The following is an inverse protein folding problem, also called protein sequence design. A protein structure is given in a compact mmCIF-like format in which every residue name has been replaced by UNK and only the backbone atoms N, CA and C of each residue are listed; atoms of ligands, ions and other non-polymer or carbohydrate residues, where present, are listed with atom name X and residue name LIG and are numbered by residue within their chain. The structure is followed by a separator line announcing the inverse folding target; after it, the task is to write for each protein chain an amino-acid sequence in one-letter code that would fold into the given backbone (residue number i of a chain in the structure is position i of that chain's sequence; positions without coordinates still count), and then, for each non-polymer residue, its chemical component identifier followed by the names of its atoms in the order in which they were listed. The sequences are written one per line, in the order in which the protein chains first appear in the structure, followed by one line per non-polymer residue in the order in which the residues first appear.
data_IF_809788875799
#
_entry.id   IF_809788875799
#
_cell.length_a   1.000
_cell.length_b   1.000
_cell.length_c   1.000
_cell.angle_alpha   90.00
_cell.angle_beta   90.00
_cell.angle_gamma   90.00
#
_symmetry.space_group_name_H-M   'P 1'
#
loop_
_entity.id
_entity.type
_entity.pdbx_description
1 polymer ?
#
# COMPACT_ATOMS: atom_id res chain seq x y z
N UNK A 1 -26.99 -32.05 4.59
CA UNK A 1 -25.97 -31.14 3.62
C UNK A 1 -25.79 -29.94 4.29
N UNK A 2 -26.19 -28.94 5.06
CA UNK A 2 -26.28 -27.76 5.49
C UNK A 2 -24.91 -27.44 6.86
N UNK A 3 -24.84 -28.43 7.51
CA UNK A 3 -24.15 -29.11 9.02
C UNK A 3 -22.76 -29.14 8.40
N UNK A 4 -22.26 -28.88 7.06
CA UNK A 4 -20.81 -29.20 6.97
C UNK A 4 -20.41 -27.17 6.71
N UNK A 5 -21.07 -26.54 5.80
CA UNK A 5 -20.66 -24.96 6.08
C UNK A 5 -20.32 -24.88 6.92
N UNK A 6 -21.31 -24.46 8.00
CA UNK A 6 -21.48 -23.61 8.97
C UNK A 6 -20.08 -23.89 9.84
N UNK A 7 -19.70 -25.55 10.29
CA UNK A 7 -18.11 -25.53 10.88
C UNK A 7 -17.14 -25.65 9.68
N UNK A 8 -16.83 -25.45 8.72
CA UNK A 8 -16.34 -24.99 7.80
C UNK A 8 -15.81 -23.83 7.60
N UNK A 9 -16.63 -22.93 8.02
CA UNK A 9 -16.90 -21.48 8.35
C UNK A 9 -16.08 -21.11 9.51
N UNK A 10 -16.84 -21.49 10.01
CA UNK A 10 -15.87 -21.65 11.86
C UNK A 10 -14.49 -21.56 11.84
N UNK A 11 -13.86 -23.12 11.46
CA UNK A 11 -12.87 -23.46 11.24
C UNK A 11 -12.24 -22.22 10.40
N UNK A 12 -12.46 -21.87 9.49
CA UNK A 12 -11.86 -20.53 8.34
C UNK A 12 -11.47 -19.16 9.06
N UNK A 13 -12.61 -18.77 9.78
CA UNK A 13 -12.41 -17.82 10.62
C UNK A 13 -11.56 -18.11 11.63
N UNK A 14 -11.46 -19.04 12.59
CA UNK A 14 -10.65 -19.52 13.72
C UNK A 14 -8.72 -19.70 12.91
N UNK A 15 -8.31 -19.73 11.55
CA UNK A 15 -7.72 -19.85 11.40
C UNK A 15 -6.88 -18.39 11.17
N UNK A 16 -7.89 -17.76 9.96
CA UNK A 16 -7.72 -16.29 10.32
C UNK A 16 -7.23 -15.55 11.45
N UNK A 17 -7.81 -15.51 12.93
CA UNK A 17 -8.06 -14.79 13.65
C UNK A 17 -6.56 -15.44 14.34
N UNK A 18 -6.24 -16.93 14.46
CA UNK A 18 -4.76 -17.15 15.12
C UNK A 18 -3.67 -16.59 13.83
N UNK A 19 -3.79 -16.39 12.60
CA UNK A 19 -2.75 -15.76 11.64
C UNK A 19 -3.11 -14.06 12.44
N UNK A 20 -3.82 -13.63 12.10
CA UNK A 20 -3.88 -12.49 12.62
C UNK A 20 -3.40 -11.63 14.27
N UNK A 21 -3.26 -12.52 14.77
CA UNK A 21 -2.36 -12.90 16.09
C UNK A 21 -1.43 -12.67 16.25
N UNK A 22 -0.82 -13.56 14.74
CA UNK A 22 0.45 -14.46 14.76
C UNK A 22 1.28 -12.81 13.95
N UNK A 23 0.94 -11.78 13.04
CA UNK A 23 2.18 -10.47 12.77
C UNK A 23 2.22 -10.11 13.61
N UNK A 24 3.34 -10.59 14.95
CA UNK A 24 4.03 -9.55 15.20
C UNK A 24 4.82 -8.46 13.92
N UNK A 25 4.28 -7.71 13.81
CA UNK A 25 4.81 -6.67 12.49
C UNK A 25 6.28 -6.03 13.31
N UNK A 26 7.25 -6.89 12.18
CA UNK A 26 8.77 -6.40 12.46
C UNK A 26 8.82 -4.90 11.79
N UNK A 27 8.83 -4.08 12.13
CA UNK A 27 9.12 -3.01 11.49
C UNK A 27 9.93 -3.31 10.21
N UNK A 28 9.94 -3.01 9.13
CA UNK A 28 11.21 -3.26 8.31
C UNK A 28 12.21 -2.48 8.72
N UNK A 29 13.22 -2.65 9.43
CA UNK A 29 14.66 -2.02 9.84
C UNK A 29 15.31 -0.82 8.63
N UNK A 30 15.16 0.24 8.36
CA UNK A 30 15.77 0.99 7.77
C UNK A 30 17.23 1.19 8.03
N UNK A 31 18.00 1.87 6.48
CA UNK A 31 19.30 2.07 7.53
C UNK A 31 20.13 3.32 6.70
N UNK A 32 20.54 4.62 7.27
CA UNK A 32 20.88 5.57 7.36
C UNK A 32 22.78 5.72 7.21
N UNK A 33 23.23 6.46 6.54
CA UNK A 33 24.39 6.53 6.29
C UNK A 33 24.46 7.92 6.37
N UNK A 34 25.57 8.36 7.76
CA UNK A 34 25.41 9.53 8.58
C UNK A 34 26.89 10.00 8.33
N UNK A 35 27.38 11.00 8.00
CA UNK A 35 28.59 11.75 9.32
C UNK A 35 28.23 11.68 10.54
N UNK A 36 29.25 11.33 11.71
CA UNK A 36 28.89 11.74 12.84
C UNK A 36 30.31 13.04 13.55
N UNK A 37 29.45 13.61 13.95
CA UNK A 37 30.17 14.81 14.54
C UNK A 37 31.21 15.08 15.64
N UNK A 38 30.99 13.48 16.47
CA UNK A 38 31.89 13.32 17.62
C UNK A 38 33.10 13.01 17.11
N UNK A 39 33.42 11.96 16.26
CA UNK A 39 34.74 11.55 15.56
C UNK A 39 34.64 11.86 13.97
N UNK A 40 34.20 12.55 13.18
CA UNK A 40 34.28 12.95 11.81
C UNK A 40 34.13 11.84 11.30
N UNK A 41 33.83 10.80 11.92
CA UNK A 41 33.82 9.49 10.89
C UNK A 41 32.06 9.24 10.07
N UNK A 42 32.22 8.36 8.43
CA UNK A 42 30.86 8.60 8.01
C UNK A 42 30.50 6.66 8.80
N UNK A 43 29.27 6.30 9.56
CA UNK A 43 28.85 5.36 9.71
C UNK A 43 27.16 5.18 9.34
N UNK A 44 26.54 3.58 9.28
CA UNK A 44 25.64 3.24 9.30
C UNK A 44 24.80 3.13 10.72
N UNK A 45 23.75 4.07 10.59
CA UNK A 45 22.83 3.86 11.67
C UNK A 45 21.29 3.38 11.75
N UNK A 46 20.53 2.96 11.95
CA UNK A 46 19.32 2.50 11.56
C UNK A 46 19.00 3.72 11.88
N UNK A 47 17.86 3.80 10.86
CA UNK A 47 17.15 5.58 10.05
C UNK A 47 16.18 5.91 11.37
N UNK A 48 15.94 5.27 12.38
CA UNK A 48 15.10 5.84 13.62
C UNK A 48 15.94 5.95 14.95
N UNK A 49 17.40 6.34 14.28
CA UNK A 49 18.18 7.01 15.24
C UNK A 49 18.29 7.80 15.16
N UNK A 50 17.78 8.77 15.76
CA UNK A 50 18.08 10.59 15.96
C UNK A 50 18.67 11.07 16.83
N UNK A 51 19.81 11.70 16.36
CA UNK A 51 21.72 12.18 17.39
C UNK A 51 21.31 13.63 16.61
N UNK A 52 21.45 14.91 17.38
CA UNK A 52 22.00 16.21 17.05
C UNK A 52 23.51 16.19 16.33
N UNK A 53 24.21 14.70 16.96
CA UNK A 53 25.48 14.99 16.32
C UNK A 53 25.68 14.09 14.54
N UNK A 54 24.41 13.51 14.50
CA UNK A 54 24.46 12.67 13.30
C UNK A 54 23.75 13.61 11.80
N UNK A 55 25.08 13.83 10.82
CA UNK A 55 24.51 14.73 9.50
C UNK A 55 24.24 13.22 8.97
N UNK A 56 22.74 13.24 8.43
CA UNK A 56 22.22 12.08 7.52
C UNK A 56 23.16 12.83 6.05
N UNK A 57 23.59 11.46 5.46
CA UNK A 57 24.05 11.81 4.10
C UNK A 57 23.20 11.15 3.06
N UNK A 58 23.09 10.12 3.10
CA UNK A 58 21.93 9.33 2.40
C UNK A 58 21.29 7.78 3.45
N UNK A 59 19.74 8.30 3.00
CA UNK A 59 18.78 6.91 4.23
C UNK A 59 18.29 6.14 2.72
N UNK A 60 17.14 5.24 3.75
CA UNK A 60 16.17 4.47 2.79
C UNK A 60 17.21 3.22 2.51
N UNK A 61 18.23 2.45 3.24
CA UNK A 61 18.74 1.53 2.98
C UNK A 61 18.06 0.23 3.24
N UNK A 62 17.48 -1.03 2.73
CA UNK A 62 16.40 -1.96 3.19
C UNK A 62 17.55 -2.82 4.51
N UNK A 63 18.73 -2.90 4.03
CA UNK A 63 19.89 -3.66 4.46
C UNK A 63 21.13 -3.03 4.86
N UNK A 64 21.81 -3.10 6.52
CA UNK A 64 23.11 -2.45 6.60
C UNK A 64 24.24 -2.56 5.50
N UNK A 65 24.15 -4.09 5.07
CA UNK A 65 25.61 -4.20 4.25
C UNK A 65 25.57 -3.45 2.79
N UNK A 66 24.48 -3.18 2.36
CA UNK A 66 23.90 -2.22 1.11
C UNK A 66 24.61 -0.91 1.58
N UNK A 67 23.83 -0.65 2.64
CA UNK A 67 24.63 1.23 3.15
C UNK A 67 25.98 0.88 3.02
N UNK A 68 26.57 0.15 3.60
CA UNK A 68 28.12 -0.44 3.76
C UNK A 68 28.74 0.04 2.05
N UNK A 69 28.15 -1.22 1.98
CA UNK A 69 28.72 -1.02 0.45
C UNK A 69 28.54 0.29 -0.25
N UNK A 70 27.58 1.18 -0.11
CA UNK A 70 27.36 2.75 -0.65
C UNK A 70 28.78 3.57 0.13
N UNK A 71 28.97 3.69 1.23
CA UNK A 71 29.96 3.96 2.03
C UNK A 71 31.36 3.91 1.08
N UNK A 72 31.80 2.70 1.08
CA UNK A 72 32.51 2.14 0.22
C UNK A 72 32.63 2.36 -1.21
N UNK A 73 32.26 2.47 -1.78
CA UNK A 73 31.67 3.60 -3.10
C UNK A 73 31.98 4.84 -3.21
N UNK A 74 31.24 5.41 -2.13
CA UNK A 74 31.43 7.33 -2.56
C UNK A 74 32.35 7.61 -1.34
N UNK A 75 33.15 7.08 -0.22
CA UNK A 75 34.14 7.36 0.29
C UNK A 75 34.98 6.58 0.19
N UNK A 76 36.49 7.40 -0.22
CA UNK A 76 37.98 6.63 -0.36
C UNK A 76 38.59 6.25 1.31
N UNK A 77 38.12 6.92 2.54
CA UNK A 77 38.23 7.18 3.49
C UNK A 77 37.16 7.21 4.33
N UNK A 78 37.30 6.35 5.79
CA UNK A 78 35.87 6.71 6.67
C UNK A 78 35.80 7.57 7.32
N UNK A 79 36.56 8.89 7.32
CA UNK A 79 36.70 10.19 7.71
C UNK A 79 35.36 11.32 6.69
N UNK A 80 34.72 11.83 7.47
CA UNK A 80 34.01 13.15 6.98
C UNK A 80 34.10 14.28 7.05
N UNK A 81 34.18 15.12 7.04
CA UNK A 81 34.11 17.21 7.05
C UNK A 81 32.90 17.57 7.28
N UNK A 82 32.05 17.12 8.75
CA UNK A 82 30.77 17.99 8.65
C UNK A 82 30.42 18.88 7.90
N UNK A 83 31.45 20.17 8.17
CA UNK A 83 30.98 21.31 7.42
C UNK A 83 30.68 20.95 5.80
N UNK A 84 31.73 20.20 5.23
CA UNK A 84 31.38 20.64 4.00
C UNK A 84 30.37 19.26 3.64
N UNK A 85 29.35 18.17 3.91
CA UNK A 85 28.73 17.85 3.79
C UNK A 85 27.28 18.82 3.89
N UNK A 86 27.36 19.60 5.16
CA UNK A 86 26.20 20.83 5.33
C UNK A 86 25.75 21.36 4.07
N UNK A 87 27.14 22.34 3.77
CA UNK A 87 27.23 22.64 2.49
C UNK A 87 26.85 21.89 0.91
N UNK A 88 27.19 20.68 0.91
CA UNK A 88 26.83 20.29 -0.42
C UNK A 88 25.21 19.65 -0.08
N UNK A 89 24.48 19.17 1.17
CA UNK A 89 23.32 19.06 1.06
C UNK A 89 22.65 20.66 1.08
N UNK A 90 22.89 21.54 1.08
CA UNK A 90 22.54 22.61 1.01
C UNK A 90 21.97 23.17 -0.76
N UNK A 91 23.12 22.71 -0.99
CA UNK A 91 23.63 23.08 -2.79
C UNK A 91 22.59 21.88 -3.55
N UNK A 92 22.31 21.03 -3.19
CA UNK A 92 21.35 20.15 -3.65
C UNK A 92 19.28 20.27 -3.16
N UNK A 93 19.76 20.93 -2.42
CA UNK A 93 18.19 21.50 -2.00
C UNK A 93 17.58 21.98 -2.71
N UNK A 94 18.32 23.08 -3.70
CA UNK A 94 17.82 24.34 -4.78
C UNK A 94 17.00 23.09 -6.31
N UNK A 95 15.84 23.08 -6.34
CA UNK A 95 15.06 22.69 -7.50
C UNK A 95 15.89 23.18 -8.62
N UNK A 96 16.70 22.44 -10.25
CA UNK A 96 17.05 22.73 -11.23
C UNK A 96 15.74 22.48 -12.21
N UNK A 97 15.29 22.98 -12.72
CA UNK A 97 14.59 22.65 -13.62
C UNK A 97 15.25 22.30 -14.86
N UNK A 98 15.29 21.06 -15.39
CA UNK A 98 15.66 20.69 -16.45
C UNK A 98 14.57 19.93 -17.22
N UNK A 99 14.58 19.90 -18.64
CA UNK A 99 13.35 19.25 -19.44
C UNK A 99 13.69 18.14 -20.21
N UNK A 100 13.32 17.19 -20.58
CA UNK A 100 13.67 16.00 -21.22
C UNK A 100 13.98 16.09 -22.72
N UNK A 101 15.15 15.92 -23.28
CA UNK A 101 15.43 16.16 -25.00
C UNK A 101 15.11 14.71 -25.39
N UNK A 102 14.24 15.12 -26.41
CA UNK A 102 14.04 14.55 -27.53
C UNK A 102 14.92 13.37 -28.87
N UNK A 103 14.85 11.99 -29.52
CA UNK A 103 15.36 12.49 -30.54
C UNK A 103 14.63 10.58 -30.72
N UNK A 104 14.37 11.16 -31.93
CA UNK A 104 14.09 10.13 -33.11
C UNK A 104 14.55 8.64 -33.50
N UNK A 105 13.93 7.70 -33.88
CA UNK A 105 13.40 7.60 -35.26
C UNK A 105 14.21 6.20 -35.90
N UNK A 106 14.01 5.09 -35.89
CA UNK A 106 13.62 4.70 -37.24
C UNK A 106 13.23 3.03 -37.61
N UNK A 107 12.15 3.25 -38.34
CA UNK A 107 11.67 1.73 -39.19
C UNK A 107 12.64 1.29 -39.84
N UNK A 108 12.70 -0.21 -40.07
CA UNK A 108 12.18 -0.91 -41.81
C UNK A 108 11.65 -1.80 -41.80
N UNK A 109 10.50 -1.59 -42.97
CA UNK A 109 9.62 -2.12 -43.58
C UNK A 109 9.84 -4.36 -43.89
N UNK A 110 8.48 -4.46 -43.36
CA UNK A 110 7.87 -5.23 -44.35
C UNK A 110 8.90 -6.23 -45.79
N UNK A 111 8.28 -7.71 -44.94
CA UNK A 111 8.33 -8.41 -46.80
C UNK A 111 7.27 -9.96 -46.67
N UNK A 112 6.77 -9.73 -47.68
CA UNK A 112 5.25 -10.48 -47.58
C UNK A 112 5.44 -11.95 -47.78
N UNK A 113 4.42 -13.16 -48.19
CA UNK A 113 4.21 -14.19 -47.00
C UNK A 113 4.65 -15.56 -48.06
N UNK A 114 5.17 -16.36 -46.95
CA UNK A 114 4.81 -17.44 -47.85
C UNK A 114 4.07 -18.80 -47.20
N UNK A 115 3.14 -19.10 -47.78
CA UNK A 115 1.69 -20.24 -47.52
C UNK A 115 2.53 -21.93 -47.81
N UNK A 116 2.20 -22.27 -46.56
CA UNK A 116 2.79 -23.53 -46.30
C UNK A 116 1.93 -24.59 -45.71
N UNK A 117 1.08 -25.41 -46.02
CA UNK A 117 0.25 -26.36 -45.12
C UNK A 117 1.31 -27.22 -44.73
N UNK A 118 0.37 -27.29 -43.18
CA UNK A 118 0.42 -28.50 -42.41
C UNK A 118 -0.78 -29.22 -41.96
N UNK A 119 -1.40 -29.83 -42.15
CA UNK A 119 -2.24 -30.56 -41.50
C UNK A 119 -1.66 -30.98 -40.48
N UNK A 120 -2.37 -30.67 -38.95
CA UNK A 120 -2.38 -31.75 -38.17
C UNK A 120 -3.31 -31.00 -37.01
N UNK A 121 -4.04 -32.15 -37.05
CA UNK A 121 -5.07 -32.62 -35.94
C UNK A 121 -5.37 -31.83 -35.06
N UNK A 122 -6.77 -31.61 -34.52
CA UNK A 122 -7.66 -31.63 -33.49
C UNK A 122 -7.26 -31.93 -32.75
N UNK A 123 -6.41 -31.15 -31.85
CA UNK A 123 -6.39 -31.36 -30.26
C UNK A 123 -7.51 -30.69 -29.84
N UNK A 124 -8.38 -30.44 -29.22
CA UNK A 124 -9.35 -29.68 -28.20
C UNK A 124 -8.38 -29.57 -26.95
N UNK A 125 -7.45 -28.38 -27.32
CA UNK A 125 -6.82 -27.77 -26.40
C UNK A 125 -7.88 -26.81 -25.26
N UNK A 126 -8.67 -27.73 -24.66
CA UNK A 126 -9.40 -27.19 -23.32
C UNK A 126 -8.47 -25.52 -22.84
N UNK A 127 -9.41 -24.30 -23.84
CA UNK A 127 -8.42 -23.31 -23.11
C UNK A 127 -8.28 -23.29 -22.07
N UNK A 128 -7.09 -22.88 -21.63
CA UNK A 128 -6.54 -23.18 -20.19
C UNK A 128 -7.52 -21.80 -19.49
N UNK A 129 -8.20 -22.22 -18.79
CA UNK A 129 -9.24 -21.50 -17.66
C UNK A 129 -8.55 -20.36 -17.31
N UNK A 130 -8.98 -19.36 -18.32
CA UNK A 130 -8.49 -17.90 -18.32
C UNK A 130 -8.68 -17.35 -16.96
N UNK A 131 -7.87 -17.34 -15.83
CA UNK A 131 -8.03 -16.74 -14.51
C UNK A 131 -7.60 -15.15 -15.00
N UNK A 132 -8.43 -14.83 -14.56
CA UNK A 132 -8.41 -13.39 -14.37
C UNK A 132 -8.09 -12.72 -12.94
N UNK A 133 -6.53 -12.46 -12.95
CA UNK A 133 -5.78 -12.32 -11.69
C UNK A 133 -5.60 -10.98 -11.04
N UNK A 134 -5.90 -10.18 -11.96
CA UNK A 134 -5.69 -8.86 -11.39
C UNK A 134 -6.95 -8.07 -11.77
N UNK A 135 -7.44 -6.98 -10.94
CA UNK A 135 -8.51 -6.35 -10.52
C UNK A 135 -8.85 -4.95 -9.99
N UNK A 136 -9.72 -4.05 -10.97
CA UNK A 136 -9.79 -2.83 -10.40
C UNK A 136 -11.08 -2.86 -9.73
N UNK A 137 -10.92 -2.16 -8.52
CA UNK A 137 -12.04 -2.04 -7.55
C UNK A 137 -12.65 -0.53 -7.04
N UNK A 138 -13.60 -0.24 -6.54
CA UNK A 138 -14.50 0.65 -6.61
C UNK A 138 -14.88 0.77 -5.29
N UNK A 139 -14.87 1.01 -3.95
CA UNK A 139 -15.48 0.85 -2.99
C UNK A 139 -16.68 2.68 -2.24
N UNK A 140 -17.39 2.22 -1.46
CA UNK A 140 -18.22 3.28 -0.86
C UNK A 140 -17.61 3.16 0.64
N UNK A 141 -16.99 3.57 1.33
CA UNK A 141 -16.64 3.60 2.75
C UNK A 141 -17.23 4.57 3.80
N UNK A 142 -17.62 3.83 5.10
CA UNK A 142 -17.89 4.74 5.98
C UNK A 142 -17.19 4.15 7.52
N UNK A 143 -16.43 5.11 7.45
CA UNK A 143 -15.02 5.52 8.99
C UNK A 143 -15.43 5.88 10.45
N UNK A 144 -15.64 5.42 11.61
CA UNK A 144 -15.65 6.19 12.76
C UNK A 144 -14.69 7.65 12.61
N UNK A 145 -13.85 7.79 11.39
CA UNK A 145 -13.44 9.09 11.42
C UNK A 145 -13.18 10.85 12.51
N UNK A 146 -15.09 10.65 11.88
CA UNK A 146 -15.63 11.98 13.14
C UNK A 146 -15.51 12.23 14.27
N UNK A 147 -15.60 10.78 15.33
CA UNK A 147 -14.80 11.37 16.45
C UNK A 147 -13.88 12.12 16.89
N UNK A 148 -12.73 11.19 15.62
CA UNK A 148 -11.14 12.30 16.55
C UNK A 148 -11.15 13.42 15.27
N UNK A 149 -12.18 14.04 14.43
CA UNK A 149 -12.52 14.84 13.81
C UNK A 149 -13.24 15.89 14.64
N UNK A 150 -13.92 15.58 15.96
CA UNK A 150 -15.19 16.32 16.72
C UNK A 150 -15.92 16.72 15.65
N UNK A 151 -16.61 15.70 14.53
CA UNK A 151 -17.73 16.28 13.69
C UNK A 151 -18.74 15.23 14.31
N UNK A 152 -20.04 16.10 14.49
CA UNK A 152 -21.51 15.72 14.93
C UNK A 152 -21.74 14.59 14.85
N UNK A 153 -21.82 14.23 13.18
CA UNK A 153 -21.51 12.65 12.92
C UNK A 153 -20.31 12.12 12.87
N UNK A 154 -19.88 11.06 13.53
CA UNK A 154 -18.99 10.26 14.09
C UNK A 154 -18.39 9.13 12.64
N UNK A 155 -19.49 8.87 11.79
CA UNK A 155 -19.60 8.51 10.57
C UNK A 155 -19.03 8.82 8.91
N UNK A 156 -18.17 8.89 8.67
CA UNK A 156 -16.89 9.79 7.71
C UNK A 156 -17.70 8.89 7.00
N UNK A 157 -18.01 9.62 5.47
CA UNK A 157 -17.88 8.41 4.19
C UNK A 157 -16.57 8.73 3.40
N UNK A 158 -16.63 7.96 3.01
CA UNK A 158 -15.05 7.63 2.07
C UNK A 158 -15.30 7.02 0.81
N UNK A 159 -14.09 6.70 -0.22
CA UNK A 159 -14.03 6.67 -1.24
C UNK A 159 -12.60 5.54 -1.41
N UNK A 160 -13.01 4.25 -2.02
CA UNK A 160 -11.84 3.68 -2.25
C UNK A 160 -11.71 3.38 -3.80
N UNK A 161 -10.29 3.53 -4.38
CA UNK A 161 -10.02 3.01 -5.79
C UNK A 161 -8.79 1.96 -5.70
N UNK A 162 -8.49 1.25 -6.72
CA UNK A 162 -7.09 0.69 -6.93
C UNK A 162 -7.41 -0.43 -7.37
N UNK A 163 -6.28 -1.16 -7.64
CA UNK A 163 -5.79 -1.68 -8.42
C UNK A 163 -4.94 -3.41 -7.40
N UNK A 164 -5.66 -4.43 -7.62
CA UNK A 164 -4.86 -5.30 -6.67
C UNK A 164 -5.08 -7.18 -7.66
N UNK A 165 -3.81 -7.43 -7.78
CA UNK A 165 -3.28 -8.88 -8.29
C UNK A 165 -3.41 -10.51 -7.20
N UNK A 166 -3.91 -10.83 -8.06
CA UNK A 166 -3.79 -12.18 -7.37
C UNK A 166 -3.01 -13.30 -7.71
N UNK A 167 -2.14 -14.12 -6.69
CA UNK A 167 -1.29 -15.12 -7.30
C UNK A 167 -1.82 -16.50 -6.48
N UNK A 168 -2.24 -17.73 -7.46
CA UNK A 168 -2.76 -18.85 -6.90
C UNK A 168 -3.97 -19.16 -7.45
N UNK A 169 -4.69 -19.91 -7.17
CA UNK A 169 -6.55 -20.27 -7.67
C UNK A 169 -7.30 -20.23 -6.62
N UNK A 170 -7.22 -21.01 -5.64
CA UNK A 170 -8.18 -21.35 -4.53
C UNK A 170 -7.58 -20.84 -3.61
N UNK A 171 -7.03 -21.31 -2.88
CA UNK A 171 -5.65 -20.60 -2.53
C UNK A 171 -5.04 -19.39 -2.80
N UNK A 172 -4.96 -18.35 -2.49
CA UNK A 172 -4.01 -17.49 -3.11
C UNK A 172 -4.29 -16.11 -2.25
N UNK A 173 -2.89 -15.64 -2.55
CA UNK A 173 -1.76 -14.32 -2.15
C UNK A 173 -2.32 -13.49 -2.94
N UNK A 174 -2.55 -11.55 -2.45
CA UNK A 174 -2.79 -10.93 -3.23
C UNK A 174 -2.07 -9.79 -2.64
N UNK A 175 -1.60 -8.73 -3.60
CA UNK A 175 -1.37 -7.24 -3.23
C UNK A 175 -2.12 -6.35 -3.91
N UNK A 176 -1.39 -5.13 -4.07
CA UNK A 176 -2.31 -4.18 -5.24
C UNK A 176 -1.38 -2.90 -4.50
N UNK A 177 -1.84 -1.74 -5.23
CA UNK A 177 -2.01 -0.04 -4.45
C UNK A 177 -3.34 0.66 -4.73
N UNK A 178 -3.82 1.11 -3.67
CA UNK A 178 -4.99 1.52 -3.33
C UNK A 178 -5.20 2.76 -2.98
N UNK A 179 -5.98 3.72 -3.13
CA UNK A 179 -6.02 5.20 -2.91
C UNK A 179 -7.63 5.39 -2.34
N UNK A 180 -7.44 6.23 -1.06
CA UNK A 180 -8.74 6.41 0.07
C UNK A 180 -8.90 8.12 -0.22
N UNK A 181 -10.01 8.49 -0.13
CA UNK A 181 -10.65 9.59 -0.20
C UNK A 181 -11.80 9.06 1.22
N UNK A 182 -11.61 10.47 2.62
CA UNK A 182 -12.86 10.55 3.02
C UNK A 182 -13.19 12.15 2.75
N UNK A 183 -14.33 12.34 3.31
CA UNK A 183 -15.35 13.68 2.85
C UNK A 183 -16.03 13.94 4.09
N UNK A 184 -15.48 14.98 5.11
CA UNK A 184 -15.71 15.19 6.44
C UNK A 184 -16.30 16.45 5.98
N UNK A 185 -17.85 16.97 6.79
CA UNK A 185 -18.23 18.65 7.13
C UNK A 185 -17.83 19.10 8.25
N UNK A 186 -16.83 19.91 8.39
CA UNK A 186 -16.59 20.18 9.64
C UNK A 186 -17.37 21.72 9.86
N UNK A 187 -18.48 21.79 11.06
CA UNK A 187 -19.29 22.67 11.42
C UNK A 187 -18.58 23.66 12.57
N UNK A 188 -17.41 23.97 12.03
CA UNK A 188 -16.67 25.41 12.91
C UNK A 188 -17.10 26.54 12.49
N UNK A 189 -18.17 27.20 12.04
CA UNK A 189 -19.25 28.65 11.98
C UNK A 189 -18.98 28.51 10.54
N UNK A 190 -18.50 28.30 9.16
CA UNK A 190 -18.50 28.56 8.05
C UNK A 190 -18.91 26.64 7.19
N UNK A 191 -19.21 26.77 6.41
CA UNK A 191 -19.59 25.78 5.68
C UNK A 191 -17.72 24.87 4.66
N UNK A 192 -16.65 24.48 5.79
CA UNK A 192 -15.73 24.09 5.64
C UNK A 192 -15.67 22.82 5.30
N UNK A 193 -15.54 22.05 3.97
CA UNK A 193 -15.71 20.81 4.13
C UNK A 193 -14.48 20.34 3.25
N UNK A 194 -13.94 18.84 3.66
CA UNK A 194 -12.54 18.27 3.78
C UNK A 194 -12.26 17.69 2.87
N UNK A 195 -11.44 16.86 2.35
CA UNK A 195 -11.40 15.89 1.97
C UNK A 195 -9.81 15.48 2.45
N UNK A 196 -9.88 14.18 3.24
CA UNK A 196 -8.82 13.17 4.06
C UNK A 196 -8.25 12.57 2.81
N UNK A 197 -7.08 11.93 2.40
CA UNK A 197 -6.87 11.12 1.69
C UNK A 197 -5.00 10.50 2.05
N UNK A 198 -4.97 9.05 1.38
CA UNK A 198 -3.99 8.83 1.70
C UNK A 198 -3.80 6.87 0.52
N UNK A 199 -2.42 6.66 0.40
CA UNK A 199 -2.61 5.42 -0.45
C UNK A 199 -1.96 4.24 0.44
N UNK A 200 -2.52 3.48 0.02
CA UNK A 200 -2.26 2.17 0.67
C UNK A 200 -1.75 0.77 -0.21
N UNK A 201 -1.20 -0.49 0.46
CA UNK A 201 -0.42 -1.03 -0.14
C UNK A 201 -1.46 -2.52 0.80
N UNK A 202 -2.48 -3.61 -0.02
CA UNK A 202 -2.51 -4.84 1.09
C UNK A 202 -1.70 -5.56 1.15
N UNK A 203 -1.48 -6.36 1.77
CA UNK A 203 -1.28 -7.65 1.53
C UNK A 203 -2.09 -8.68 2.51
N UNK A 204 -2.54 -9.81 1.61
CA UNK A 204 -3.89 -10.82 2.13
C UNK A 204 -4.05 -12.03 1.29
N UNK A 205 -4.35 -13.46 1.96
CA UNK A 205 -4.12 -13.89 2.07
C UNK A 205 -5.94 -14.46 1.64
N UNK A 206 -6.52 -15.18 0.23
CA UNK A 206 -7.87 -15.56 0.13
C UNK A 206 -8.04 -17.56 0.09
N UNK A 207 -9.07 -16.90 0.41
CA UNK A 207 -10.19 -19.02 -0.57
C UNK A 207 -10.92 -18.30 -1.50
N UNK A 208 -11.32 -19.22 -2.17
CA UNK A 208 -12.43 -18.62 -3.44
C UNK A 208 -12.76 -20.52 -3.42
N UNK A 209 -14.10 -20.39 -4.11
CA UNK A 209 -14.84 -21.35 -4.56
C UNK A 209 -15.77 -21.18 -5.53
N UNK A 210 -16.48 -21.87 -6.27
CA UNK A 210 -17.14 -22.08 -7.32
C UNK A 210 -18.14 -22.18 -7.22
N UNK A 211 -19.73 -22.16 -7.18
CA UNK A 211 -20.45 -22.73 -6.89
C UNK A 211 -21.81 -22.60 -7.58
N UNK A 212 -22.20 -23.83 -8.56
CA UNK A 212 -23.52 -23.21 -9.42
C UNK A 212 -23.34 -22.05 -10.52
N UNK A 213 -22.01 -22.09 -10.45
CA UNK A 213 -21.91 -20.80 -11.43
C UNK A 213 -21.15 -19.76 -11.02
N UNK A 214 -21.39 -19.06 -9.94
CA UNK A 214 -21.51 -18.24 -8.65
C UNK A 214 -20.05 -18.13 -8.22
N UNK A 215 -19.13 -17.33 -8.09
CA UNK A 215 -17.52 -17.14 -7.64
C UNK A 215 -17.80 -16.54 -5.92
N UNK A 216 -17.29 -17.55 -4.84
CA UNK A 216 -17.10 -16.97 -3.77
C UNK A 216 -16.01 -16.50 -3.26
N UNK A 217 -15.80 -15.62 -2.95
CA UNK A 217 -14.27 -15.80 -2.03
C UNK A 217 -14.29 -14.69 -0.76
N UNK A 218 -13.16 -15.87 0.20
CA UNK A 218 -12.87 -14.74 1.85
C UNK A 218 -11.78 -14.44 1.81
N UNK A 219 -11.19 -13.78 1.86
CA UNK A 219 -9.90 -12.95 2.22
C UNK A 219 -9.76 -12.00 3.72
N UNK A 220 -8.70 -12.13 4.37
CA UNK A 220 -8.19 -11.02 5.09
C UNK A 220 -6.84 -10.93 5.02
N UNK A 221 -6.09 -10.10 5.76
CA UNK A 221 -4.73 -9.44 5.75
C UNK A 221 -4.61 -8.43 6.46
N UNK A 222 -3.36 -7.91 6.20
CA UNK A 222 -2.92 -6.30 6.39
C UNK A 222 -2.87 -5.31 5.31
N UNK A 223 -2.86 -3.92 6.01
CA UNK A 223 -2.69 -2.84 4.65
C UNK A 223 -1.78 -2.06 5.20
N UNK A 224 -1.24 -1.44 4.46
CA UNK A 224 0.00 -0.31 5.00
C UNK A 224 -0.30 0.75 4.38
N UNK A 225 -0.35 1.68 5.17
CA UNK A 225 -0.82 2.77 4.96
C UNK A 225 -0.04 4.65 4.64
N UNK A 226 0.05 4.75 3.67
CA UNK A 226 0.73 6.32 3.69
C UNK A 226 0.31 7.20 4.34
N UNK A 227 0.76 8.41 4.53
CA UNK A 227 0.23 9.72 6.12
C UNK A 227 -0.75 9.85 4.87
N UNK A 228 -1.83 10.52 6.25
CA UNK A 228 -3.36 10.99 5.37
C UNK A 228 -2.72 12.33 5.65
N UNK A 229 -3.33 12.92 4.46
CA UNK A 229 -3.00 14.35 3.73
C UNK A 229 -4.23 14.69 3.80
N UNK A 230 -4.50 15.88 4.10
CA UNK A 230 -5.95 17.01 3.70
C UNK A 230 -5.47 17.92 2.98
N UNK A 231 -6.81 18.37 2.18
CA UNK A 231 -6.74 19.43 1.29
C UNK A 231 -6.89 21.00 0.88
N UNK A 232 -6.53 21.06 2.21
CA UNK A 232 -6.48 22.30 3.17
C UNK A 232 -4.77 22.89 3.12
N UNK A 233 -4.42 23.70 2.84
CA UNK A 233 -2.91 24.50 2.72
C UNK A 233 -2.12 24.46 4.35
N UNK A 234 -2.82 24.62 5.21
CA UNK A 234 -2.71 24.06 6.43
C UNK A 234 -2.46 22.40 6.72
N UNK A 235 -1.37 22.24 6.29
CA UNK A 235 -1.47 20.26 6.18
C UNK A 235 -1.79 19.33 7.23
N UNK A 236 -2.16 20.21 8.41
CA UNK A 236 -2.54 19.65 9.49
C UNK A 236 -4.53 19.22 9.75
N UNK A 237 -4.78 17.28 9.69
CA UNK A 237 -5.84 17.36 9.74
C UNK A 237 -6.42 17.69 11.20
N UNK A 238 -7.05 18.88 11.41
CA UNK A 238 -7.30 20.00 12.53
C UNK A 238 -6.21 19.86 13.71
N UNK A 239 -4.93 20.23 13.06
CA UNK A 239 -3.72 20.17 13.76
C UNK A 239 -3.31 18.74 13.66
N UNK A 240 -3.87 17.89 13.64
CA UNK A 240 -3.33 16.56 13.50
C UNK A 240 -2.39 16.16 12.79
N UNK A 241 -1.50 15.69 12.91
CA UNK A 241 0.19 15.08 11.98
C UNK A 241 -0.75 13.44 12.02
N UNK A 242 -0.92 13.59 10.61
CA UNK A 242 -1.08 11.63 10.10
C UNK A 242 0.35 10.99 10.63
N UNK A 243 0.04 10.04 10.94
CA UNK A 243 1.25 8.90 11.36
C UNK A 243 1.99 8.34 9.67
N UNK A 244 3.15 8.09 9.60
CA UNK A 244 3.90 7.66 8.55
C UNK A 244 4.08 6.22 9.44
N UNK A 245 3.10 5.35 7.67
CA UNK A 245 3.43 4.21 8.22
C UNK A 245 2.10 3.31 8.89
N UNK A 246 1.10 4.14 8.69
CA UNK A 246 -0.59 3.50 9.95
C UNK A 246 -0.52 1.77 9.58
N UNK A 247 -1.19 1.29 10.02
CA UNK A 247 -1.15 -0.44 9.50
C UNK A 247 -2.83 -0.55 10.11
N UNK A 248 -3.08 -1.49 9.51
CA UNK A 248 -4.58 -1.81 9.57
C UNK A 248 -4.86 -3.50 9.26
N UNK A 249 -5.73 -3.90 9.38
CA UNK A 249 -6.16 -5.29 9.33
C UNK A 249 -6.89 -5.09 8.38
N UNK A 250 -7.33 -6.15 7.20
CA UNK A 250 -8.67 -5.87 6.45
C UNK A 250 -8.98 -7.57 6.69
N UNK A 251 -10.39 -7.62 6.30
CA UNK A 251 -11.17 -8.75 6.12
C UNK A 251 -12.26 -8.37 5.42
N UNK A 252 -12.26 -9.34 4.07
CA UNK A 252 -13.85 -9.44 3.03
C UNK A 252 -14.27 -10.11 2.61
N UNK A 253 -15.60 -9.90 2.13
CA UNK A 253 -16.14 -11.60 1.61
C UNK A 253 -16.55 -11.14 -0.12
N UNK A 254 -16.16 -11.57 -0.74
CA UNK A 254 -16.95 -11.27 -2.39
C UNK A 254 -17.92 -12.26 -2.65
N UNK A 255 -18.57 -11.75 -3.69
CA UNK A 255 -19.69 -12.61 -4.66
C UNK A 255 -20.13 -12.32 -6.09
N UNK A 256 -19.69 -13.11 -6.83
CA UNK A 256 -20.62 -12.43 -8.21
C UNK A 256 -19.83 -13.24 -9.15
N UNK A 257 -19.31 -13.15 -10.72
CA UNK A 257 -18.91 -13.66 -11.95
C UNK A 257 -17.83 -13.74 -11.77
N UNK A 258 -16.76 -14.53 -12.39
CA UNK A 258 -15.06 -14.44 -12.61
C UNK A 258 -14.79 -12.80 -13.72
N UNK A 259 -15.49 -12.18 -13.71
CA UNK A 259 -15.27 -10.92 -14.73
C UNK A 259 -15.61 -9.74 -13.18
N UNK A 260 -16.70 -9.98 -12.44
CA UNK A 260 -17.58 -8.72 -11.80
C UNK A 260 -18.05 -9.60 -10.52
N UNK A 261 -17.44 -9.05 -9.48
CA UNK A 261 -18.09 -9.14 -8.22
C UNK A 261 -18.70 -7.95 -7.17
N UNK A 262 -18.89 -8.50 -6.59
CA UNK A 262 -19.41 -7.42 -5.29
C UNK A 262 -18.84 -7.55 -3.73
N UNK A 263 -18.20 -7.25 -3.06
CA UNK A 263 -17.34 -6.71 -2.24
C UNK A 263 -17.84 -5.95 -0.71
N UNK A 264 -17.89 -6.94 0.20
CA UNK A 264 -17.93 -6.53 1.63
C UNK A 264 -17.10 -6.44 2.62
N UNK A 265 -16.29 -5.13 2.95
CA UNK A 265 -15.74 -5.81 3.77
C UNK A 265 -15.51 -4.43 5.02
N UNK A 266 -14.73 -4.96 6.26
CA UNK A 266 -14.36 -4.42 6.86
C UNK A 266 -12.99 -4.11 7.49
N UNK A 267 -12.60 -2.56 8.17
CA UNK A 267 -11.39 -2.63 8.56
C UNK A 267 -10.86 -1.74 9.77
N UNK A 268 -9.72 -2.52 10.09
CA UNK A 268 -9.50 -1.94 12.11
C UNK A 268 -8.20 -1.67 12.40
N UNK A 269 -7.77 -0.57 12.08
CA UNK A 269 -6.10 0.37 12.24
C UNK A 269 -5.82 -0.84 13.91
N UNK A 270 -4.73 -0.94 13.03
CA UNK A 270 -3.68 -1.12 14.59
C UNK A 270 -3.46 -0.48 14.79
N UNK A 271 -2.44 0.45 14.25
CA UNK A 271 -1.79 1.88 14.86
C UNK A 271 -2.14 3.05 14.82
N UNK A 272 -1.77 3.98 15.31
CA UNK A 272 -2.57 5.53 15.32
C UNK A 272 -2.86 5.70 14.10
N UNK A 273 -3.20 6.46 13.37
CA UNK A 273 -3.46 6.81 12.18
C UNK A 273 -2.63 8.58 12.39
N UNK A 274 -2.77 9.20 13.84
CA UNK A 274 -2.39 10.26 13.65
C UNK A 274 -1.62 10.42 14.67
N UNK A 275 -0.05 10.97 14.52
CA UNK A 275 0.93 11.09 15.68
C UNK A 275 0.47 11.96 16.93
N UNK A 276 0.12 12.20 16.86
CA UNK A 276 -0.48 13.91 18.08
C UNK A 276 -1.63 13.34 18.87
N UNK A 277 -2.07 11.88 18.24
CA UNK A 277 -3.66 11.75 19.30
C UNK A 277 -3.50 9.98 19.59
N UNK A 278 -3.46 9.55 20.87
CA UNK A 278 -3.18 8.28 20.99
C UNK A 278 -4.25 7.25 21.06
N UNK A 279 -5.40 7.88 21.73
CA UNK A 279 -6.38 6.92 21.85
C UNK A 279 -8.03 6.59 20.45
N UNK A 280 -7.06 6.66 19.50
CA UNK A 280 -7.97 6.26 18.11
C UNK A 280 -7.51 5.38 17.33
N UNK A 281 -8.46 4.24 17.14
CA UNK A 281 -8.07 3.64 15.99
C UNK A 281 -9.27 3.44 14.98
N UNK A 282 -9.01 3.91 13.94
CA UNK A 282 -9.84 3.79 12.92
C UNK A 282 -10.66 2.32 12.66
N UNK A 283 -11.99 2.08 12.57
CA UNK A 283 -12.54 1.71 11.84
C UNK A 283 -13.47 2.02 10.59
N UNK A 284 -13.26 0.99 10.05
CA UNK A 284 -14.39 1.28 8.56
C UNK A 284 -14.94 -0.03 7.88
N UNK A 285 -16.13 0.18 7.34
CA UNK A 285 -16.88 -0.86 6.76
C UNK A 285 -17.00 -0.33 5.27
N UNK A 286 -17.02 -1.07 4.69
CA UNK A 286 -17.16 -1.03 2.91
C UNK A 286 -17.81 -1.98 1.75
N UNK A 287 -18.42 -1.06 0.85
CA UNK A 287 -19.03 -1.79 0.08
C UNK A 287 -18.74 -1.19 -1.35
N UNK A 288 -18.66 -2.62 -2.04
CA UNK A 288 -17.51 -2.51 -3.40
C UNK A 288 -18.00 -3.22 -4.45
N UNK A 289 -17.58 -2.72 -5.76
CA UNK A 289 -17.09 -3.53 -6.79
C UNK A 289 -16.01 -3.70 -7.21
N UNK A 290 -15.77 -5.16 -7.66
CA UNK A 290 -14.61 -5.35 -8.63
C UNK A 290 -14.93 -5.97 -9.82
N UNK A 291 -14.19 -5.46 -10.93
CA UNK A 291 -13.68 -5.86 -11.98
C UNK A 291 -12.55 -6.53 -12.51
N UNK A 292 -12.37 -8.02 -12.94
CA UNK A 292 -11.36 -8.78 -12.74
C UNK A 292 -10.93 -8.62 -14.29
N UNK A 293 -9.69 -8.41 -15.18
CA UNK A 293 -9.13 -8.85 -15.99
C UNK A 293 -7.34 -9.62 -16.50
#
# INVERSE_FOLDING_TARGET
MKQNFAQKLLRFIIVVLCISCSSNGYAQKTFTVICDKTDNTVKVVESEVKSPNFIPIKGGFPFRQVAQKWIDQNYTTTQCNPGEIIDQIKTQSQPQNAPPQQNNATTPQQNKPASGNSNLQTQSSQAPDKFNNTSLLLDIKFSNLGKTLMLKNNLVPGIELGVEQLIGKEIYVGTGILFNAYYATIDQGGENSQFYYFGRIPAFLGYRTKTSGMVFMGEAGVQVNTKMVSTEDDRSVMGRTGTDSSVNLLGRLKMGSETVMFELGTELWLTKLFENYEDFNMTSIYLGLRFYF
#
